data_IF_054707483953
#
_entry.id   IF_054707483953
#
_cell.length_a   1.000
_cell.length_b   1.000
_cell.length_c   1.000
_cell.angle_alpha   90.00
_cell.angle_beta   90.00
_cell.angle_gamma   90.00
#
_symmetry.space_group_name_H-M   'P 1'
#
loop_
_entity.id
_entity.type
_entity.pdbx_description
1 polymer ?
#
# COMPACT_ATOMS: atom_id res chain seq x y z
N UNK A 1 -19.48 -25.48 -14.44
CA UNK A 1 -20.03 -25.05 -16.00
C UNK A 1 -19.22 -24.82 -16.44
N UNK A 2 -17.99 -25.19 -17.06
CA UNK A 2 -16.57 -24.58 -17.49
C UNK A 2 -16.96 -23.81 -18.80
N UNK A 3 -17.22 -22.23 -19.06
CA UNK A 3 -17.41 -21.45 -20.21
C UNK A 3 -15.63 -21.50 -21.22
N UNK A 4 -15.50 -22.55 -21.59
CA UNK A 4 -14.33 -22.42 -22.62
C UNK A 4 -14.71 -21.51 -23.98
N UNK A 5 -14.74 -20.55 -24.13
CA UNK A 5 -14.52 -19.75 -25.48
C UNK A 5 -13.02 -20.15 -25.80
N UNK A 6 -13.00 -20.56 -27.03
CA UNK A 6 -12.07 -21.48 -27.47
C UNK A 6 -11.57 -19.98 -28.28
N UNK A 7 -10.87 -19.33 -28.75
CA UNK A 7 -9.92 -18.33 -29.85
C UNK A 7 -8.67 -18.16 -29.21
N UNK A 8 -7.33 -18.83 -30.66
CA UNK A 8 -6.13 -19.11 -30.62
C UNK A 8 -5.52 -18.86 -29.33
N UNK A 9 -4.50 -20.50 -29.39
CA UNK A 9 -3.44 -20.71 -28.77
C UNK A 9 -2.79 -20.05 -27.62
N UNK A 10 -3.22 -19.52 -26.21
CA UNK A 10 -3.21 -19.35 -25.56
C UNK A 10 -4.52 -19.25 -24.80
N UNK A 11 -4.83 -20.27 -23.93
CA UNK A 11 -5.81 -20.19 -22.82
C UNK A 11 -6.01 -19.35 -21.89
N UNK A 12 -6.18 -18.08 -21.93
CA UNK A 12 -6.04 -16.88 -20.93
C UNK A 12 -7.28 -17.63 -19.84
N UNK A 13 -6.50 -18.04 -18.48
CA UNK A 13 -7.88 -18.51 -17.56
C UNK A 13 -8.43 -17.41 -17.23
N UNK A 14 -9.84 -17.53 -17.59
CA UNK A 14 -10.26 -16.19 -16.97
C UNK A 14 -10.93 -16.66 -15.61
N UNK A 15 -10.25 -16.01 -14.72
CA UNK A 15 -10.80 -15.45 -13.62
C UNK A 15 -12.13 -15.36 -13.00
N UNK A 16 -12.60 -15.40 -12.11
CA UNK A 16 -13.70 -15.07 -11.44
C UNK A 16 -13.36 -14.09 -10.86
N UNK A 17 -14.11 -12.65 -10.86
CA UNK A 17 -13.46 -11.24 -10.12
C UNK A 17 -14.22 -11.51 -8.85
N UNK A 18 -13.07 -11.34 -8.28
CA UNK A 18 -13.50 -11.09 -6.39
C UNK A 18 -14.27 -9.63 -6.32
N UNK A 19 -15.65 -9.34 -6.36
CA UNK A 19 -15.86 -8.20 -6.13
C UNK A 19 -15.72 -7.21 -4.84
N UNK A 20 -15.71 -8.25 -3.55
CA UNK A 20 -15.58 -7.40 -2.34
C UNK A 20 -13.92 -6.94 -1.85
N UNK A 21 -13.06 -7.04 -3.09
CA UNK A 21 -11.48 -6.86 -3.00
C UNK A 21 -11.13 -5.67 -3.74
N UNK A 22 -12.48 -5.21 -4.50
CA UNK A 22 -13.03 -4.03 -5.33
C UNK A 22 -13.15 -2.94 -4.16
N UNK A 23 -14.17 -3.69 -3.24
CA UNK A 23 -14.87 -2.83 -2.00
C UNK A 23 -14.10 -2.61 -0.98
N UNK A 24 -13.44 -3.77 -0.60
CA UNK A 24 -12.30 -3.19 0.73
C UNK A 24 -10.98 -1.94 0.23
N UNK A 25 -10.19 -2.41 -1.20
CA UNK A 25 -9.75 -1.33 -2.05
C UNK A 25 -10.77 0.25 -2.14
N UNK A 26 -11.87 -0.14 -2.21
CA UNK A 26 -12.60 1.00 -2.20
C UNK A 26 -12.70 2.07 -1.08
N UNK A 27 -12.85 1.42 0.16
CA UNK A 27 -13.47 1.94 1.50
C UNK A 27 -12.09 2.15 1.92
N UNK A 28 -10.90 1.23 1.61
CA UNK A 28 -9.42 1.64 2.57
C UNK A 28 -8.90 3.28 1.49
N UNK A 29 -9.33 3.59 0.14
CA UNK A 29 -8.58 4.41 -0.38
C UNK A 29 -9.34 6.16 0.07
N UNK A 30 -10.80 5.75 0.26
CA UNK A 30 -11.67 7.13 0.96
C UNK A 30 -11.23 6.99 2.31
N UNK A 31 -11.11 6.06 3.06
CA UNK A 31 -10.21 6.48 4.64
C UNK A 31 -9.09 7.52 4.55
N UNK A 32 -8.18 6.87 3.33
CA UNK A 32 -7.03 7.85 2.85
C UNK A 32 -7.27 9.25 2.67
N UNK A 33 -8.08 9.33 1.77
CA UNK A 33 -8.85 10.59 1.45
C UNK A 33 -9.34 11.41 2.81
N UNK A 34 -9.77 11.31 3.28
CA UNK A 34 -10.57 11.72 4.80
C UNK A 34 -9.74 11.79 5.46
N UNK A 35 -8.42 11.11 5.53
CA UNK A 35 -7.18 11.53 6.51
C UNK A 35 -6.66 12.42 6.06
N UNK A 36 -6.25 12.04 4.82
CA UNK A 36 -5.20 13.49 4.25
C UNK A 36 -6.23 14.99 4.54
N UNK A 37 -7.41 15.16 3.98
CA UNK A 37 -8.05 16.22 4.30
C UNK A 37 -7.94 16.60 5.27
N UNK A 38 -8.75 15.76 6.64
CA UNK A 38 -8.13 16.17 7.59
C UNK A 38 -6.94 17.02 8.20
N UNK A 39 -5.92 16.18 7.95
CA UNK A 39 -4.21 16.48 7.72
C UNK A 39 -4.27 18.06 7.28
N UNK A 40 -4.65 18.55 6.14
CA UNK A 40 -4.45 19.56 5.53
C UNK A 40 -4.79 20.59 6.57
N UNK A 41 -6.89 21.00 6.51
CA UNK A 41 -7.19 21.29 7.27
C UNK A 41 -6.60 21.96 8.98
N UNK A 42 -6.31 20.61 9.60
CA UNK A 42 -5.50 20.94 10.95
C UNK A 42 -3.89 21.35 10.61
N UNK A 43 -2.94 21.57 9.70
CA UNK A 43 -1.93 21.45 9.75
C UNK A 43 -1.23 22.79 8.76
N UNK A 44 -2.55 23.38 7.92
CA UNK A 44 -2.10 23.89 6.60
C UNK A 44 -3.15 25.30 7.16
N UNK A 45 -4.55 24.48 7.29
CA UNK A 45 -5.54 25.95 7.82
C UNK A 45 -5.73 26.20 9.34
N UNK A 46 -4.89 25.14 10.04
CA UNK A 46 -5.15 25.53 11.59
C UNK A 46 -6.48 24.91 12.38
N UNK A 47 -7.30 24.45 11.40
CA UNK A 47 -8.97 23.67 11.79
C UNK A 47 -8.31 22.44 12.91
N UNK A 48 -8.33 22.95 14.01
CA UNK A 48 -7.99 21.98 15.35
C UNK A 48 -9.13 20.71 15.11
N UNK A 49 -8.38 19.58 14.86
CA UNK A 49 -9.27 18.41 14.97
C UNK A 49 -8.75 17.04 15.51
N UNK A 50 -8.50 17.36 16.70
CA UNK A 50 -7.95 16.59 17.87
C UNK A 50 -7.90 15.02 17.58
N UNK A 51 -8.89 14.42 17.52
CA UNK A 51 -9.42 13.41 17.33
C UNK A 51 -8.78 12.19 16.02
N UNK A 52 -8.11 13.41 15.52
CA UNK A 52 -7.49 12.76 13.65
C UNK A 52 -5.82 12.52 14.56
N UNK A 53 -5.29 12.98 15.49
CA UNK A 53 -3.67 13.25 15.66
C UNK A 53 -3.31 12.89 17.02
N UNK A 54 -4.51 12.01 17.49
CA UNK A 54 -4.18 11.32 18.69
C UNK A 54 -3.21 10.34 18.32
N UNK A 55 -2.23 9.47 18.76
CA UNK A 55 -1.56 9.02 19.08
C UNK A 55 -2.29 6.92 19.01
N UNK A 56 -3.45 6.72 19.23
CA UNK A 56 -4.54 5.98 19.03
C UNK A 56 -4.83 6.06 17.13
N UNK A 57 -4.76 6.70 16.76
CA UNK A 57 -5.67 7.02 15.41
C UNK A 57 -4.43 6.78 14.46
N UNK A 58 -3.23 6.23 14.72
CA UNK A 58 -2.50 6.09 13.65
C UNK A 58 -1.80 4.69 13.65
N UNK A 59 -2.58 3.59 14.83
CA UNK A 59 -2.96 2.13 14.37
C UNK A 59 -3.51 2.19 13.62
N UNK A 60 -5.24 2.70 13.67
CA UNK A 60 -6.23 3.34 12.21
C UNK A 60 -5.83 2.89 11.33
N UNK A 61 -4.78 4.14 11.40
CA UNK A 61 -3.81 4.68 9.77
C UNK A 61 -3.54 3.60 9.34
N UNK A 62 -2.89 2.89 10.20
CA UNK A 62 -1.62 1.76 9.47
C UNK A 62 -2.50 0.54 9.51
N UNK A 63 -3.95 -0.10 10.10
CA UNK A 63 -4.89 -0.88 9.71
C UNK A 63 -5.34 -0.67 8.46
N UNK A 64 -5.79 0.41 7.68
CA UNK A 64 -6.20 0.32 6.39
C UNK A 64 -5.21 0.67 5.66
N UNK A 65 -4.11 1.25 5.42
CA UNK A 65 -2.99 1.25 5.09
C UNK A 65 -2.62 -0.31 4.69
N UNK A 66 -2.46 -1.41 5.54
CA UNK A 66 -2.05 -2.33 5.78
C UNK A 66 -3.21 -3.45 5.20
N UNK A 67 -4.69 -2.99 5.36
CA UNK A 67 -5.34 -3.77 4.58
C UNK A 67 -5.49 -3.25 2.84
N UNK A 68 -5.15 -2.12 2.41
CA UNK A 68 -4.86 -1.57 1.77
C UNK A 68 -3.50 -2.82 0.50
N UNK A 69 -2.59 -2.90 1.01
CA UNK A 69 -1.39 -3.55 0.94
C UNK A 69 -1.57 -4.70 0.47
N UNK A 70 -2.66 -5.31 2.10
CA UNK A 70 -2.88 -7.25 1.66
C UNK A 70 -3.55 -6.99 0.61
N UNK A 71 -4.65 -6.29 -0.19
CA UNK A 71 -5.51 -6.42 -0.98
C UNK A 71 -4.96 -6.31 -2.54
N UNK A 72 -4.17 -5.22 -2.26
CA UNK A 72 -3.46 -4.99 -3.45
C UNK A 72 -2.27 -6.11 -3.79
N UNK A 73 -1.54 -7.38 -2.75
CA UNK A 73 -0.75 -8.63 -2.79
C UNK A 73 -1.79 -9.20 -3.57
N UNK A 74 -3.12 -9.30 -3.19
CA UNK A 74 -4.10 -10.62 -3.50
C UNK A 74 -4.50 -10.10 -4.98
N UNK A 75 -4.68 -9.16 -5.25
CA UNK A 75 -4.89 -8.58 -6.41
C UNK A 75 -3.76 -8.76 -7.65
N UNK A 76 -2.41 -9.15 -6.94
CA UNK A 76 -1.54 -9.45 -8.57
C UNK A 76 -1.24 -10.86 -8.40
N UNK A 77 -2.01 -11.66 -7.73
CA UNK A 77 -2.73 -12.96 -8.59
C UNK A 77 -3.51 -13.20 -9.28
N UNK A 78 -4.43 -11.70 -9.50
CA UNK A 78 -5.29 -11.88 -11.07
C UNK A 78 -4.50 -11.12 -12.04
N UNK A 79 -3.31 -10.80 -12.20
CA UNK A 79 -2.62 -9.68 -12.91
C UNK A 79 -2.18 -10.78 -13.87
N UNK A 80 -1.66 -10.01 -15.11
CA UNK A 80 -0.63 -11.02 -16.25
C UNK A 80 -0.05 -9.73 -16.03
N UNK A 81 0.57 -9.38 -15.56
CA UNK A 81 2.03 -8.48 -16.05
C UNK A 81 2.39 -7.34 -14.41
N UNK A 82 2.79 -8.00 -13.63
CA UNK A 82 2.95 -7.40 -12.51
C UNK A 82 3.85 -6.41 -12.38
N UNK A 83 4.96 -6.71 -13.43
CA UNK A 83 6.43 -6.05 -13.15
C UNK A 83 5.65 -5.12 -14.21
N UNK A 84 5.33 -4.57 -15.32
CA UNK A 84 4.45 -3.44 -15.85
C UNK A 84 4.35 -2.48 -15.26
N UNK A 85 3.14 -3.28 -13.88
CA UNK A 85 2.11 -2.63 -13.43
C UNK A 85 2.99 -1.94 -12.28
N UNK A 86 3.86 -2.86 -11.89
CA UNK A 86 4.83 -2.19 -10.97
C UNK A 86 5.54 -0.61 -11.44
N UNK A 87 6.42 -1.09 -12.45
CA UNK A 87 6.92 0.24 -12.87
C UNK A 87 6.09 1.27 -13.39
N UNK A 88 4.52 0.98 -13.58
CA UNK A 88 4.09 1.94 -13.70
C UNK A 88 4.12 2.89 -12.58
N UNK A 89 3.73 2.13 -11.45
CA UNK A 89 2.95 2.51 -9.84
C UNK A 89 4.36 3.31 -9.22
N UNK A 90 5.53 2.71 -9.27
CA UNK A 90 6.71 3.49 -8.96
C UNK A 90 6.87 4.48 -9.77
N UNK A 91 6.94 4.61 -10.82
CA UNK A 91 7.08 5.72 -11.96
C UNK A 91 6.24 6.94 -11.61
N UNK A 92 5.32 6.82 -11.50
CA UNK A 92 4.16 7.81 -10.85
C UNK A 92 4.49 8.74 -9.34
N UNK A 93 4.71 7.34 -8.66
CA UNK A 93 5.73 7.60 -7.51
C UNK A 93 6.80 8.59 -7.81
N UNK A 94 7.74 8.34 -8.50
CA UNK A 94 8.65 9.13 -8.68
C UNK A 94 8.23 10.33 -9.24
N UNK A 95 7.19 10.72 -10.35
CA UNK A 95 6.69 12.10 -10.28
C UNK A 95 5.95 12.81 -9.36
N UNK A 96 5.22 11.89 -8.47
CA UNK A 96 5.17 13.03 -6.86
C UNK A 96 6.23 13.11 -6.34
N UNK A 97 7.05 12.31 -5.76
CA UNK A 97 8.26 13.12 -5.22
C UNK A 97 9.17 13.91 -5.95
N UNK A 98 8.90 14.39 -7.41
CA UNK A 98 9.79 15.50 -8.33
C UNK A 98 8.76 16.82 -7.65
N UNK A 99 7.13 16.58 -8.45
CA UNK A 99 6.51 17.74 -8.18
C UNK A 99 6.65 18.22 -6.33
N UNK A 100 6.92 17.08 -5.30
CA UNK A 100 6.92 18.00 -4.20
C UNK A 100 8.00 18.56 -3.97
N UNK A 101 9.25 17.78 -4.52
CA UNK A 101 10.60 18.63 -4.21
C UNK A 101 10.59 20.06 -4.84
N UNK A 102 9.65 20.53 -5.91
CA UNK A 102 10.09 21.82 -6.35
C UNK A 102 8.72 22.53 -5.62
N UNK A 103 7.46 22.44 -5.81
CA UNK A 103 6.53 22.83 -5.43
C UNK A 103 6.48 22.95 -3.48
N UNK A 104 6.95 21.89 -2.92
CA UNK A 104 6.44 21.72 -1.70
C UNK A 104 7.71 21.10 -0.91
N UNK A 105 9.25 22.16 -0.72
CA UNK A 105 10.49 21.50 -0.49
C UNK A 105 10.25 20.95 1.42
N UNK A 106 9.53 22.19 1.77
CA UNK A 106 9.15 21.74 3.12
C UNK A 106 8.58 20.05 3.68
N UNK A 107 8.14 19.68 2.29
CA UNK A 107 7.04 18.77 3.16
C UNK A 107 6.97 17.48 1.72
N UNK A 108 8.53 17.08 1.78
CA UNK A 108 9.34 16.06 0.79
C UNK A 108 8.53 14.77 0.42
N UNK A 109 7.71 14.34 -0.40
CA UNK A 109 7.42 12.42 -0.35
C UNK A 109 8.11 11.62 -0.72
N UNK A 110 8.97 11.12 0.18
CA UNK A 110 9.80 10.23 -0.34
C UNK A 110 9.79 8.77 0.19
N UNK A 111 9.58 8.07 -0.89
CA UNK A 111 9.30 6.57 -0.67
C UNK A 111 7.60 6.49 -0.37
N UNK A 112 6.88 7.38 -0.46
CA UNK A 112 5.65 7.01 -0.39
C UNK A 112 4.81 5.65 -1.02
N UNK A 113 3.52 5.58 -0.57
CA UNK A 113 2.53 4.30 -0.42
C UNK A 113 2.99 3.50 -2.33
N UNK A 114 3.06 4.72 -3.50
CA UNK A 114 2.88 4.20 -4.72
C UNK A 114 4.30 3.58 -5.34
N UNK A 115 5.93 4.01 -4.49
CA UNK A 115 6.36 3.61 -4.68
C UNK A 115 6.89 2.35 -3.94
N UNK A 116 6.85 1.74 -2.92
CA UNK A 116 6.35 0.59 -2.03
C UNK A 116 5.52 -0.43 -2.61
N UNK A 117 4.27 -0.09 -3.27
CA UNK A 117 3.35 -0.68 -4.10
C UNK A 117 4.07 -1.40 -5.22
N UNK A 118 4.58 -0.11 -6.03
CA UNK A 118 5.53 -0.47 -7.24
C UNK A 118 6.99 -1.35 -7.18
N UNK A 119 7.28 -1.11 -5.85
CA UNK A 119 8.68 -1.94 -5.41
C UNK A 119 8.33 -3.28 -5.39
N UNK A 120 6.87 -3.46 -5.02
CA UNK A 120 6.49 -5.12 -4.31
C UNK A 120 5.92 -5.58 -4.81
N UNK A 121 5.23 -5.29 -6.01
CA UNK A 121 4.61 -5.61 -7.52
C UNK A 121 5.83 -6.22 -8.29
N UNK A 122 7.03 -5.18 -8.75
CA UNK A 122 8.35 -5.84 -9.30
C UNK A 122 8.81 -6.82 -8.43
N UNK A 123 9.65 -7.38 -7.19
CA UNK A 123 9.93 -8.24 -6.91
C UNK A 123 8.85 -9.36 -6.78
N UNK A 124 7.45 -9.33 -6.56
CA UNK A 124 6.38 -10.45 -6.53
C UNK A 124 6.42 -11.01 -7.85
N UNK A 125 6.96 -10.15 -9.05
CA UNK A 125 6.84 -10.24 -10.47
C UNK A 125 8.07 -11.38 -10.75
N UNK A 126 9.59 -10.62 -9.87
CA UNK A 126 10.39 -11.63 -10.16
C UNK A 126 10.38 -12.81 -9.48
N UNK A 127 9.79 -12.63 -7.94
CA UNK A 127 9.82 -13.97 -7.01
C UNK A 127 8.93 -14.74 -6.93
N UNK A 128 8.05 -14.77 -7.90
CA UNK A 128 6.42 -15.39 -8.06
C UNK A 128 7.13 -17.18 -8.24
N UNK A 129 7.52 -17.69 -9.12
CA UNK A 129 7.91 -18.68 -9.10
C UNK A 129 9.13 -19.61 -7.69
N UNK A 130 9.39 -18.61 -6.83
CA UNK A 130 9.65 -19.33 -6.08
C UNK A 130 8.74 -19.02 -5.09
N UNK A 131 7.94 -18.16 -4.76
CA UNK A 131 6.72 -17.29 -3.41
C UNK A 131 5.69 -19.28 -3.57
N UNK A 132 5.33 -18.95 -5.01
CA UNK A 132 4.20 -20.06 -5.33
C UNK A 132 4.75 -21.41 -5.04
N UNK A 133 5.83 -22.23 -4.71
CA UNK A 133 6.12 -22.91 -4.09
C UNK A 133 5.94 -23.47 -3.30
N UNK A 134 5.79 -22.51 -2.19
CA UNK A 134 5.46 -22.31 -0.33
C UNK A 134 4.02 -22.41 -0.03
N UNK A 135 3.72 -23.58 0.45
CA UNK A 135 1.72 -23.54 0.68
C UNK A 135 1.55 -22.41 1.48
N UNK A 136 0.13 -22.00 1.01
CA UNK A 136 -0.03 -20.63 1.12
C UNK A 136 -0.09 -20.29 3.35
N UNK A 137 -0.75 -21.62 3.88
CA UNK A 137 -0.75 -20.88 5.20
C UNK A 137 0.69 -20.77 5.33
N UNK A 138 1.64 -21.71 5.29
CA UNK A 138 2.98 -21.26 5.54
C UNK A 138 3.29 -20.21 5.17
N UNK A 139 3.45 -19.86 3.92
CA UNK A 139 3.95 -18.49 3.21
C UNK A 139 3.08 -17.21 4.28
N UNK A 140 1.54 -17.37 4.71
CA UNK A 140 1.18 -16.57 5.39
C UNK A 140 2.15 -16.62 6.82
N UNK A 141 2.44 -17.45 7.13
CA UNK A 141 2.60 -17.64 8.41
C UNK A 141 4.13 -17.08 8.64
N UNK A 142 5.21 -17.29 8.15
CA UNK A 142 6.54 -16.75 7.34
C UNK A 142 6.34 -15.25 7.58
N UNK A 143 5.09 -14.61 6.79
CA UNK A 143 4.89 -13.29 6.53
C UNK A 143 4.69 -12.58 8.02
N UNK A 144 4.03 -13.59 8.64
CA UNK A 144 3.43 -12.74 9.95
C UNK A 144 5.17 -12.87 11.03
N UNK A 145 5.64 -13.70 11.00
CA UNK A 145 6.78 -13.91 11.44
C UNK A 145 7.69 -13.09 11.48
N UNK A 146 8.29 -12.57 9.94
CA UNK A 146 8.66 -11.94 9.62
C UNK A 146 8.66 -10.11 9.33
N UNK A 147 7.13 -10.07 9.17
CA UNK A 147 6.78 -8.88 9.90
C UNK A 147 6.52 -8.53 11.16
N UNK A 148 6.65 -9.11 12.09
CA UNK A 148 6.99 -9.03 13.70
C UNK A 148 8.90 -8.91 14.10
N UNK A 149 8.90 -9.62 13.65
CA UNK A 149 10.78 -9.91 13.65
C UNK A 149 11.04 -8.28 12.89
N UNK A 150 10.62 -7.38 11.76
CA UNK A 150 11.72 -6.28 10.65
C UNK A 150 10.65 -5.30 11.65
N UNK A 151 9.09 -5.52 12.05
CA UNK A 151 8.54 -4.06 12.80
C UNK A 151 9.17 -2.99 13.23
N UNK A 152 10.34 -3.21 14.16
CA UNK A 152 11.30 -2.33 15.02
C UNK A 152 12.44 -1.74 14.11
N UNK A 153 12.10 -2.15 12.73
CA UNK A 153 13.63 -1.53 12.01
C UNK A 153 13.49 0.15 11.57
N UNK A 154 12.37 0.80 11.48
CA UNK A 154 11.50 2.27 11.54
C UNK A 154 12.92 2.23 13.09
N UNK A 155 12.63 2.16 14.12
CA UNK A 155 13.12 2.29 15.56
C UNK A 155 14.29 1.66 16.36
N UNK A 156 15.00 1.16 14.92
CA UNK A 156 16.37 0.70 15.78
C UNK A 156 16.58 -0.71 16.14
N UNK A 157 15.64 -1.14 16.32
CA UNK A 157 15.38 -2.54 16.28
C UNK A 157 15.10 -3.49 15.55
N UNK A 158 15.51 -5.17 15.40
CA UNK A 158 15.04 -6.06 14.95
C UNK A 158 14.44 -7.00 16.31
N UNK A 159 13.53 -6.62 16.01
CA UNK A 159 11.80 -6.95 16.88
C UNK A 159 10.33 -6.47 16.32
N UNK A 160 9.77 -7.07 17.59
CA UNK A 160 8.59 -6.31 17.27
C UNK A 160 8.37 -4.96 17.84
N UNK A 161 9.08 -4.31 18.55
CA UNK A 161 8.20 -3.36 18.80
C UNK A 161 10.17 -2.22 18.91
N UNK A 162 9.91 -0.85 19.21
CA UNK A 162 10.84 -0.15 19.80
C UNK A 162 11.29 -0.85 21.52
N UNK A 163 12.79 -1.40 21.78
CA UNK A 163 13.19 -1.25 22.90
C UNK A 163 13.02 -3.04 22.81
N UNK A 164 12.66 -3.94 22.45
CA UNK A 164 12.15 -5.36 22.06
C UNK A 164 12.95 -5.95 20.75
N UNK A 165 13.97 -6.69 21.52
CA UNK A 165 14.30 -7.24 20.55
C UNK A 165 16.29 -6.98 20.18
N UNK A 166 16.74 -7.11 18.94
CA UNK A 166 18.40 -7.13 18.72
C UNK A 166 18.76 -5.39 18.62
N UNK A 167 19.30 -4.72 19.07
CA UNK A 167 19.59 -3.07 18.29
C UNK A 167 20.52 -3.47 17.13
N UNK A 168 20.09 -2.54 16.50
CA UNK A 168 20.44 -2.56 15.03
C UNK A 168 21.76 -1.56 15.42
N UNK A 169 23.13 -1.68 14.50
CA UNK A 169 23.94 -1.29 14.64
C UNK A 169 23.85 0.37 13.91
N UNK A 170 24.00 1.63 14.33
CA UNK A 170 23.59 2.72 14.17
C UNK A 170 23.96 3.38 12.75
N UNK A 171 25.05 2.71 12.38
CA UNK A 171 25.97 3.28 10.81
C UNK A 171 24.82 2.70 9.74
N UNK A 172 24.09 1.60 9.76
CA UNK A 172 22.92 1.57 8.36
C UNK A 172 21.99 2.50 8.20
N UNK A 173 21.68 3.26 9.38
CA UNK A 173 21.06 4.35 9.43
C UNK A 173 21.79 5.73 9.15
N UNK A 174 22.91 6.10 9.64
CA UNK A 174 23.30 7.27 9.06
C UNK A 174 23.72 7.41 7.56
N UNK A 175 23.89 6.35 6.97
CA UNK A 175 23.94 5.91 5.39
C UNK A 175 23.07 6.57 4.44
N UNK A 176 21.87 7.27 5.32
CA UNK A 176 20.34 7.74 4.54
C UNK A 176 20.23 7.25 3.18
N UNK A 177 20.91 6.55 2.41
CA UNK A 177 20.47 6.04 1.34
C UNK A 177 19.51 4.74 1.71
N UNK A 178 19.47 3.96 2.63
CA UNK A 178 18.31 2.84 3.29
C UNK A 178 17.23 3.00 3.58
N UNK A 179 16.49 4.03 3.75
CA UNK A 179 15.17 4.79 4.28
C UNK A 179 14.42 3.49 3.29
N UNK A 180 14.36 3.43 1.97
CA UNK A 180 13.48 2.73 1.17
C UNK A 180 13.04 1.11 1.66
N UNK A 181 14.06 0.66 2.46
CA UNK A 181 14.24 -0.55 3.27
C UNK A 181 13.58 -0.49 4.89
N UNK A 182 13.37 0.59 5.15
CA UNK A 182 13.10 1.57 6.81
C UNK A 182 14.37 1.97 7.36
N UNK A 183 15.25 1.76 7.08
CA UNK A 183 16.52 2.43 7.62
C UNK A 183 16.53 3.96 7.73
N UNK A 184 15.88 4.58 8.18
CA UNK A 184 15.66 6.03 8.13
C UNK A 184 16.44 6.66 8.52
N UNK A 185 17.44 7.76 8.07
CA UNK A 185 18.21 8.62 9.43
C UNK A 185 17.41 9.56 10.55
N UNK A 186 18.02 10.06 11.15
CA UNK A 186 17.42 10.66 12.40
C UNK A 186 16.97 11.79 11.51
N UNK A 187 17.73 12.58 10.46
CA UNK A 187 17.05 13.74 9.93
C UNK A 187 16.11 13.30 8.52
N UNK A 188 15.54 12.21 8.29
CA UNK A 188 14.81 11.56 7.31
C UNK A 188 13.47 12.11 7.40
N UNK A 189 13.01 12.73 6.85
CA UNK A 189 11.67 13.17 7.02
C UNK A 189 10.34 12.94 5.90
N UNK A 190 9.52 12.83 5.73
CA UNK A 190 8.81 12.50 4.43
C UNK A 190 7.12 12.66 4.58
N UNK A 191 6.72 13.12 4.15
CA UNK A 191 4.96 13.14 4.07
C UNK A 191 4.23 12.14 4.12
N UNK A 192 5.13 11.10 3.03
CA UNK A 192 4.40 10.06 3.25
C UNK A 192 5.40 8.99 2.67
N UNK A 193 5.29 7.92 3.92
CA UNK A 193 6.48 7.12 4.09
C UNK A 193 5.99 5.88 4.23
N UNK A 194 6.27 4.58 3.31
CA UNK A 194 5.83 3.35 3.69
C UNK A 194 7.08 2.31 2.96
N UNK A 195 8.10 2.26 3.77
CA UNK A 195 8.88 1.31 3.58
C UNK A 195 8.76 -0.55 3.23
N UNK A 196 10.06 -0.77 2.73
CA UNK A 196 9.57 -1.94 2.10
C UNK A 196 9.86 -3.47 3.84
N UNK A 197 10.42 -2.66 4.51
CA UNK A 197 10.60 -3.96 5.76
C UNK A 197 9.53 -2.89 7.09
N UNK A 198 8.51 -2.93 7.28
CA UNK A 198 7.85 -4.62 7.18
C UNK A 198 6.85 -4.85 6.24
N UNK A 199 6.33 -3.46 5.35
CA UNK A 199 4.60 -3.82 4.97
C UNK A 199 4.95 -4.80 3.52
N UNK A 200 6.19 -5.74 3.22
CA UNK A 200 5.97 -5.99 1.89
C UNK A 200 5.57 -7.50 2.75
N UNK A 201 5.53 -7.82 4.12
CA UNK A 201 5.36 -9.11 4.14
C UNK A 201 3.80 -8.93 3.65
N UNK A 202 3.22 -8.40 4.52
CA UNK A 202 1.78 -7.68 4.64
C UNK A 202 1.29 -7.81 3.09
N UNK A 203 1.92 -7.25 1.99
CA UNK A 203 1.71 -7.40 0.88
C UNK A 203 1.72 -8.99 0.22
N UNK A 204 2.93 -9.59 0.81
CA UNK A 204 3.13 -10.46 0.60
C UNK A 204 2.23 -11.79 0.78
N UNK A 205 1.83 -11.77 2.08
CA UNK A 205 0.84 -12.39 2.88
C UNK A 205 -0.69 -12.46 2.42
N UNK A 206 -0.89 -11.05 1.98
CA UNK A 206 -1.91 -10.57 0.55
C UNK A 206 -1.40 -11.64 -0.90
N UNK A 207 -0.69 -12.15 -1.07
CA UNK A 207 -0.49 -12.82 -2.80
C UNK A 207 -0.59 -14.08 -2.20
N UNK A 208 -0.71 -14.87 -1.12
CA UNK A 208 -0.64 -15.90 -0.66
C UNK A 208 -1.93 -16.39 -0.71
N UNK A 209 -3.08 -15.62 0.11
CA UNK A 209 -4.10 -15.63 0.63
C UNK A 209 -4.74 -15.40 -0.73
N UNK A 210 -4.54 -14.73 -2.00
CA UNK A 210 -4.86 -14.64 -3.19
C UNK A 210 -5.23 -15.51 -3.96
N UNK A 211 -3.92 -16.81 -3.48
CA UNK A 211 -4.49 -18.04 -4.19
C UNK A 211 -5.34 -18.57 -4.03
N UNK A 212 -6.42 -18.75 -2.61
CA UNK A 212 -7.17 -18.93 -2.26
C UNK A 212 -8.98 -18.39 -3.39
N UNK A 213 -8.73 -16.89 -3.30
CA UNK A 213 -9.42 -16.26 -4.43
C UNK A 213 -9.48 -16.69 -5.81
N UNK A 214 -8.51 -16.77 -6.23
CA UNK A 214 -8.03 -17.43 -7.47
C UNK A 214 -8.16 -18.39 -8.31
N UNK A 215 -8.59 -19.66 -7.07
CA UNK A 215 -8.92 -21.19 -7.32
C UNK A 215 -10.61 -21.65 -6.77
N UNK A 216 -11.42 -19.67 -6.76
CA UNK A 216 -12.57 -20.59 -6.40
C UNK A 216 -12.97 -20.97 -5.19
N UNK A 217 -11.91 -20.85 -4.05
CA UNK A 217 -11.85 -21.35 -2.44
C UNK A 217 -12.34 -20.06 -1.44
N UNK A 218 -12.52 -19.14 -1.82
CA UNK A 218 -13.08 -17.93 -1.04
C UNK A 218 -14.40 -18.58 -0.76
N UNK A 219 -15.03 -18.17 0.54
CA UNK A 219 -16.40 -17.85 0.75
C UNK A 219 -16.95 -17.15 -0.34
N UNK A 220 -18.92 -17.45 -0.97
CA UNK A 220 -19.43 -16.83 -1.98
C UNK A 220 -19.81 -15.36 -1.81
N UNK A 221 -19.44 -14.87 -0.66
CA UNK A 221 -19.92 -13.18 -0.58
C UNK A 221 -18.43 -12.82 -1.34
N UNK A 222 -17.45 -13.61 -1.18
CA UNK A 222 -16.24 -12.65 -1.54
C UNK A 222 -15.81 -12.29 -3.50
N UNK A 223 -17.34 -13.22 -4.02
CA UNK A 223 -17.09 -13.05 -5.58
C UNK A 223 -18.37 -11.92 -5.74
N UNK A 224 -19.23 -11.98 -4.89
CA UNK A 224 -20.02 -10.97 -5.03
C UNK A 224 -19.87 -9.68 -4.93
N UNK A 225 -20.61 -8.50 -5.69
CA UNK A 225 -20.65 -7.34 -5.46
C UNK A 225 -21.49 -6.60 -3.99
N UNK A 226 -21.84 -6.32 -3.02
CA UNK A 226 -22.37 -6.35 -2.24
C UNK A 226 -22.58 -4.42 -2.25
N UNK A 227 -21.63 -3.24 -2.55
CA UNK A 227 -21.72 -2.06 -2.63
C UNK A 227 -20.83 -1.46 -4.03
N UNK A 228 -21.88 -1.34 -4.87
CA UNK A 228 -21.14 -1.15 -6.16
C UNK A 228 -20.17 0.61 -5.84
N UNK A 229 -21.05 1.73 -5.13
CA UNK A 229 -20.02 2.74 -5.06
C UNK A 229 -18.24 2.20 -4.46
N UNK A 230 -18.76 1.62 -3.66
CA UNK A 230 -17.07 1.06 -2.84
C UNK A 230 -15.95 0.35 -3.96
N UNK A 231 -16.70 -0.72 -4.74
CA UNK A 231 -16.37 -1.48 -5.61
C UNK A 231 -16.06 -0.33 -6.96
N UNK A 232 -16.88 0.82 -7.26
CA UNK A 232 -16.22 1.65 -8.34
C UNK A 232 -15.25 2.66 -7.91
N UNK A 233 -15.41 2.89 -6.75
CA UNK A 233 -13.76 3.67 -5.91
C UNK A 233 -12.48 2.61 -5.96
N UNK A 234 -12.85 1.46 -5.70
CA UNK A 234 -11.73 0.70 -5.95
C UNK A 234 -11.11 0.05 -6.86
N UNK A 235 -11.82 0.82 -8.32
CA UNK A 235 -11.56 -0.03 -9.64
C UNK A 235 -10.73 1.51 -9.79
N UNK A 236 -10.97 2.53 -9.94
CA UNK A 236 -10.47 3.80 -10.03
C UNK A 236 -9.14 3.99 -8.61
N UNK A 237 -9.15 3.20 -8.21
CA UNK A 237 -8.17 3.84 -6.51
C UNK A 237 -6.93 4.71 -7.19
N UNK A 238 -5.78 4.33 -8.27
CA UNK A 238 -4.28 4.68 -9.00
C UNK A 238 -5.17 6.31 -9.07
N UNK A 239 -6.18 6.61 -9.87
CA UNK A 239 -6.46 7.97 -9.92
C UNK A 239 -7.21 8.78 -8.97
N UNK A 240 -7.76 8.04 -7.86
CA UNK A 240 -7.96 8.68 -7.15
C UNK A 240 -7.45 8.82 -5.87
N UNK A 241 -6.08 8.15 -5.66
CA UNK A 241 -4.94 8.49 -4.78
C UNK A 241 -4.09 9.33 -5.62
N UNK A 242 -3.39 9.43 -6.88
CA UNK A 242 -3.03 10.50 -7.67
C UNK A 242 -3.87 11.86 -7.81
N UNK A 243 -5.24 11.96 -7.46
CA UNK A 243 -5.62 13.39 -7.72
C UNK A 243 -6.46 13.97 -6.71
N UNK A 244 -6.60 13.27 -5.10
CA UNK A 244 -7.13 13.68 -4.14
C UNK A 244 -6.65 15.31 -3.38
N UNK A 245 -5.37 14.70 -3.84
CA UNK A 245 -4.25 16.01 -2.73
C UNK A 245 -4.17 17.12 -3.80
N UNK A 246 -4.20 17.26 -5.50
CA UNK A 246 -4.42 18.64 -5.92
C UNK A 246 -6.07 19.18 -6.31
N UNK A 247 -6.58 18.19 -6.12
CA UNK A 247 -7.95 18.62 -6.32
C UNK A 247 -8.66 18.89 -4.40
N UNK A 248 -8.17 18.22 -3.63
CA UNK A 248 -8.22 19.06 -2.47
C UNK A 248 -7.78 20.39 -2.59
N UNK A 249 -6.41 20.66 -2.64
CA UNK A 249 -6.03 21.93 -2.83
C UNK A 249 -6.45 22.90 -3.23
N UNK A 250 -7.13 22.86 -4.79
CA UNK A 250 -7.81 24.02 -5.22
C UNK A 250 -9.29 23.94 -4.64
N UNK A 251 -10.05 23.33 -3.71
CA UNK A 251 -10.94 23.18 -3.33
C UNK A 251 -10.68 23.94 -2.53
N UNK A 252 -9.85 23.65 -1.28
CA UNK A 252 -9.30 24.94 -0.20
C UNK A 252 -8.55 26.07 -0.60
N UNK A 253 -8.14 26.39 -1.42
CA UNK A 253 -7.77 27.50 -2.37
C UNK A 253 -9.56 28.34 -2.33
N UNK A 254 -10.32 27.87 -3.04
CA UNK A 254 -11.95 28.22 -3.43
C UNK A 254 -12.57 28.95 -1.97
N UNK A 255 -12.19 27.52 -0.95
CA UNK A 255 -12.73 28.22 0.15
C UNK A 255 -12.11 29.71 1.22
N UNK A 256 -10.62 29.39 1.42
CA UNK A 256 -9.54 29.91 2.45
C UNK A 256 -9.23 30.87 1.75
N UNK A 257 -8.86 31.18 0.09
CA UNK A 257 -8.71 32.07 -0.47
C UNK A 257 -6.96 32.00 -0.09
N UNK A 258 -6.18 31.10 0.03
CA UNK A 258 -4.80 30.54 0.49
C UNK A 258 -4.70 29.14 0.47
N UNK A 259 -3.32 28.62 -0.15
CA UNK A 259 -3.21 27.51 -0.26
C UNK A 259 -1.70 27.59 0.80
#
# INVERSE_FOLDING_TARGET
MENTATVSGTEVKKYRRAGFMDEVRGFCILCMVVYHVCFDLNYTYNIHIPIMFDGWFDIIRDIFAGAFMFISGMSSRYSHNNAKRGIQCFFIGMIITFIFAFFAPSAPILFGILHFMGVSMMIYAIGDKYFLKIPAPVGIAVCAVLFLLTRGIMYGYLGPAQGVGIKLPEFIYNAGLLFPLGFRSPSFQSMDYFPLLPWFFVFLAGAYTGKYAIEDKMPAFFYKTHCKPLALAGRYTLWIYVLHQPVAMVFFLLIFGKI
#
